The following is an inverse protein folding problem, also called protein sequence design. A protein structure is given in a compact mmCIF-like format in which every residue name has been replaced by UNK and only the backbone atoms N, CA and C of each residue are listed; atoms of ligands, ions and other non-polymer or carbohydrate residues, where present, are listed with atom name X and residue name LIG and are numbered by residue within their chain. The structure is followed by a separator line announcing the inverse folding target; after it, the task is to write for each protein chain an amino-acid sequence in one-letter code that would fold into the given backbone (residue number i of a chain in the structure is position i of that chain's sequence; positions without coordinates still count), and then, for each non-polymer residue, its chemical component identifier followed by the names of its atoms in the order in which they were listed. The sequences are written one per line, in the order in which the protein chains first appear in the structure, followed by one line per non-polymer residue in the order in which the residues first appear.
data_IF_273028699339
#
_entry.id   IF_273028699339
#
_cell.length_a   1.000
_cell.length_b   1.000
_cell.length_c   1.000
_cell.angle_alpha   90.00
_cell.angle_beta   90.00
_cell.angle_gamma   90.00
#
_symmetry.space_group_name_H-M   'P 1'
#
loop_
_entity.id
_entity.type
_entity.pdbx_description
1 polymer ?
#
# COMPACT_ATOMS: atom_id res chain seq x y z
N UNK A 1 -20.35 57.28 -45.78
CA UNK A 1 -22.05 56.37 -44.84
C UNK A 1 -21.46 54.96 -45.46
N UNK A 2 -20.85 54.36 -44.22
CA UNK A 2 -20.73 52.87 -44.57
C UNK A 2 -21.59 52.03 -43.56
N UNK A 3 -21.99 51.28 -43.86
CA UNK A 3 -23.38 50.52 -42.91
C UNK A 3 -21.99 49.38 -42.12
N UNK A 4 -22.76 49.45 -40.69
CA UNK A 4 -22.73 48.47 -39.89
C UNK A 4 -23.23 47.05 -39.99
N UNK A 5 -22.18 45.48 -40.38
CA UNK A 5 -22.63 44.54 -40.61
C UNK A 5 -22.43 43.87 -39.13
N UNK A 6 -23.94 43.64 -38.44
CA UNK A 6 -23.79 43.33 -37.01
C UNK A 6 -24.31 41.55 -37.44
N UNK A 7 -22.97 40.93 -36.87
CA UNK A 7 -23.34 39.42 -36.84
C UNK A 7 -23.98 38.67 -35.43
N UNK A 8 -25.10 37.89 -36.46
CA UNK A 8 -25.65 37.46 -35.24
C UNK A 8 -24.95 36.51 -34.38
N UNK A 9 -23.86 36.20 -33.44
CA UNK A 9 -24.09 34.88 -33.17
C UNK A 9 -25.13 34.29 -32.25
N UNK A 10 -25.78 33.39 -33.24
CA UNK A 10 -26.53 32.44 -32.10
C UNK A 10 -26.27 31.61 -31.09
N UNK A 11 -26.47 31.84 -29.87
CA UNK A 11 -25.94 30.82 -28.68
C UNK A 11 -26.85 29.97 -28.69
N UNK A 12 -25.94 28.64 -29.54
CA UNK A 12 -26.49 27.63 -28.81
C UNK A 12 -26.28 26.94 -27.64
N UNK A 13 -27.34 26.31 -26.82
CA UNK A 13 -27.41 26.29 -25.33
C UNK A 13 -26.91 24.64 -25.47
N UNK A 14 -25.30 24.34 -24.91
CA UNK A 14 -24.28 23.77 -24.77
C UNK A 14 -25.67 22.40 -23.91
N UNK A 15 -25.89 21.36 -24.55
CA UNK A 15 -26.02 20.31 -23.95
C UNK A 15 -25.65 20.18 -23.02
N UNK A 16 -25.70 19.39 -21.43
CA UNK A 16 -24.91 19.41 -20.42
C UNK A 16 -24.34 17.91 -20.71
N UNK A 17 -22.67 17.33 -21.12
CA UNK A 17 -21.90 16.31 -21.32
C UNK A 17 -22.23 15.63 -19.82
N UNK A 18 -23.10 14.61 -20.47
CA UNK A 18 -22.78 13.54 -19.19
C UNK A 18 -21.52 13.02 -19.04
N UNK A 19 -21.01 12.72 -18.10
CA UNK A 19 -19.68 11.72 -17.84
C UNK A 19 -20.14 12.11 -15.67
N UNK A 20 -19.83 10.42 -14.61
CA UNK A 20 -19.21 9.61 -15.79
C UNK A 20 -20.14 8.05 -15.21
N UNK A 21 -21.21 8.08 -15.30
CA UNK A 21 -21.88 7.05 -14.56
C UNK A 21 -22.33 6.03 -15.74
N UNK A 22 -22.03 6.15 -16.80
CA UNK A 22 -22.08 4.75 -18.16
C UNK A 22 -21.08 3.83 -17.69
N UNK A 23 -20.00 3.93 -17.17
CA UNK A 23 -18.98 2.79 -16.99
C UNK A 23 -19.20 2.33 -15.46
N UNK A 24 -19.90 2.51 -14.64
CA UNK A 24 -20.84 1.90 -13.62
C UNK A 24 -21.39 0.95 -14.17
N UNK A 25 -22.57 1.16 -15.34
CA UNK A 25 -24.21 0.36 -15.66
C UNK A 25 -23.24 -0.79 -16.40
N UNK A 26 -21.73 -0.91 -16.70
CA UNK A 26 -21.83 -1.82 -17.66
C UNK A 26 -20.59 -3.13 -16.75
N UNK A 27 -20.10 -2.70 -15.39
CA UNK A 27 -20.16 -3.73 -14.07
C UNK A 27 -20.47 -4.30 -13.31
N UNK A 28 -21.58 -4.09 -13.07
CA UNK A 28 -23.04 -4.34 -11.99
C UNK A 28 -24.02 -4.94 -13.17
N UNK A 29 -24.66 -6.29 -12.88
CA UNK A 29 -25.56 -7.10 -13.61
C UNK A 29 -26.64 -6.22 -12.41
N UNK A 30 -27.89 -7.33 -13.15
CA UNK A 30 -29.30 -6.91 -12.88
C UNK A 30 -29.54 -7.22 -11.15
N UNK A 31 -28.41 -7.95 -10.75
CA UNK A 31 -29.31 -8.22 -9.23
C UNK A 31 -28.00 -7.78 -8.41
N UNK A 32 -27.48 -6.60 -8.94
CA UNK A 32 -26.57 -5.68 -7.99
C UNK A 32 -25.21 -5.72 -7.75
N UNK A 33 -24.72 -7.04 -8.49
CA UNK A 33 -23.55 -7.69 -7.94
C UNK A 33 -22.53 -6.94 -9.13
N UNK A 34 -21.13 -6.58 -8.67
CA UNK A 34 -20.14 -6.13 -9.43
C UNK A 34 -19.11 -7.23 -9.86
N UNK A 35 -18.73 -7.49 -10.96
CA UNK A 35 -17.37 -8.49 -11.68
C UNK A 35 -16.28 -8.30 -11.37
N UNK A 36 -15.47 -8.92 -10.58
CA UNK A 36 -13.77 -8.50 -9.98
C UNK A 36 -13.40 -7.72 -11.35
N UNK A 37 -12.54 -6.63 -10.98
CA UNK A 37 -11.50 -6.52 -11.93
C UNK A 37 -10.31 -6.52 -11.30
N UNK A 38 -9.05 -7.02 -12.47
CA UNK A 38 -8.07 -6.71 -12.22
C UNK A 38 -7.20 -5.38 -11.75
N UNK A 39 -6.16 -5.62 -11.25
CA UNK A 39 -5.37 -4.17 -10.76
C UNK A 39 -5.49 -3.40 -12.02
N UNK A 40 -5.15 -3.65 -13.24
CA UNK A 40 -4.51 -3.03 -14.21
C UNK A 40 -5.66 -2.03 -14.69
N UNK A 41 -6.96 -2.76 -14.89
CA UNK A 41 -8.16 -2.37 -15.22
C UNK A 41 -8.80 -1.27 -14.29
N UNK A 42 -8.48 -1.47 -13.20
CA UNK A 42 -8.77 -0.74 -11.82
C UNK A 42 -7.79 0.64 -11.82
N UNK A 43 -6.52 0.64 -12.21
CA UNK A 43 -5.85 1.37 -12.78
C UNK A 43 -5.84 1.97 -13.73
N UNK A 44 -6.88 1.63 -14.84
CA UNK A 44 -6.73 2.51 -16.26
C UNK A 44 -7.75 3.59 -16.20
N UNK A 45 -8.34 4.10 -15.54
CA UNK A 45 -9.00 5.15 -15.60
C UNK A 45 -7.70 6.50 -15.44
N UNK A 46 -8.21 7.54 -16.07
CA UNK A 46 -7.52 8.90 -16.41
C UNK A 46 -6.83 9.65 -15.32
N UNK A 47 -7.65 9.89 -14.24
CA UNK A 47 -7.82 10.25 -12.74
C UNK A 47 -6.50 9.30 -12.04
N UNK A 48 -6.69 7.84 -12.04
CA UNK A 48 -5.63 6.91 -11.57
C UNK A 48 -4.52 7.09 -12.15
N UNK A 49 -4.55 7.10 -13.41
CA UNK A 49 -3.01 7.20 -14.38
C UNK A 49 -2.25 8.52 -13.75
N UNK A 50 -3.00 9.27 -13.95
CA UNK A 50 -2.53 10.97 -13.58
C UNK A 50 -1.81 10.66 -11.53
N UNK A 51 -2.59 10.28 -11.02
CA UNK A 51 -2.18 10.17 -9.54
C UNK A 51 -0.77 9.39 -9.82
N UNK A 52 -0.95 7.78 -10.42
CA UNK A 52 0.56 7.04 -9.93
C UNK A 52 1.63 8.04 -11.02
N UNK A 53 1.36 8.62 -12.02
CA UNK A 53 2.52 9.16 -13.02
C UNK A 53 3.16 10.37 -12.11
N UNK A 54 2.19 11.15 -11.07
CA UNK A 54 2.74 12.46 -10.06
C UNK A 54 3.49 11.42 -9.04
N UNK A 55 2.63 10.55 -8.31
CA UNK A 55 3.58 9.88 -7.21
C UNK A 55 5.14 9.33 -8.36
N UNK A 56 5.34 9.26 -9.02
CA UNK A 56 6.42 8.68 -9.86
C UNK A 56 7.26 9.51 -9.96
N UNK A 57 6.75 11.07 -10.53
CA UNK A 57 7.30 12.20 -10.62
C UNK A 57 7.82 12.73 -9.21
N UNK A 58 7.28 12.08 -8.18
CA UNK A 58 7.75 12.84 -6.65
C UNK A 58 8.14 11.71 -5.95
N UNK A 59 8.67 10.65 -6.45
CA UNK A 59 9.62 9.65 -5.51
C UNK A 59 10.73 9.67 -6.08
N UNK A 60 11.87 9.77 -4.73
CA UNK A 60 13.08 9.49 -5.07
C UNK A 60 13.35 8.45 -5.22
N UNK A 61 12.86 7.05 -5.33
CA UNK A 61 13.30 5.38 -5.17
C UNK A 61 13.00 5.37 -6.72
N UNK A 62 14.56 4.52 -7.18
CA UNK A 62 14.95 3.71 -7.99
C UNK A 62 13.81 3.19 -8.75
N UNK A 63 13.49 2.97 -9.92
CA UNK A 63 12.48 2.24 -10.78
C UNK A 63 12.33 0.94 -10.33
N UNK A 64 13.28 -0.38 -10.37
CA UNK A 64 12.74 -1.33 -9.41
C UNK A 64 12.53 -1.18 -7.97
N UNK A 65 12.25 -0.27 -7.39
CA UNK A 65 12.15 -0.18 -5.67
C UNK A 65 10.86 0.15 -5.68
N UNK A 66 10.55 1.65 -6.87
CA UNK A 66 9.18 1.96 -6.61
C UNK A 66 7.90 0.95 -7.50
N UNK A 67 8.83 -0.17 -8.18
CA UNK A 67 8.02 -0.53 -8.49
C UNK A 67 7.19 -1.82 -7.50
N UNK A 68 8.26 -2.16 -6.95
CA UNK A 68 7.95 -3.50 -5.23
C UNK A 68 7.63 -2.43 -4.45
N UNK A 69 7.95 -1.47 -3.81
CA UNK A 69 7.58 -0.80 -2.73
C UNK A 69 6.22 0.28 -2.48
N UNK A 70 5.75 1.07 -4.03
CA UNK A 70 5.06 1.83 -4.00
C UNK A 70 3.86 1.46 -4.87
N UNK A 71 4.16 0.55 -6.17
CA UNK A 71 3.06 0.45 -6.90
C UNK A 71 2.41 -1.06 -6.88
N UNK A 72 3.26 -1.94 -6.36
CA UNK A 72 2.45 -3.29 -6.14
C UNK A 72 1.96 -3.26 -4.65
N UNK A 73 1.97 -2.62 -3.76
CA UNK A 73 1.07 -2.43 -2.65
C UNK A 73 0.00 -1.35 -3.18
N UNK A 74 0.14 -0.51 -3.85
CA UNK A 74 -1.12 0.27 -4.17
C UNK A 74 -1.92 -0.73 -5.33
N UNK A 75 -1.46 -1.95 -6.22
CA UNK A 75 -2.14 -2.55 -6.93
C UNK A 75 -2.65 -3.24 -6.58
N UNK A 76 -1.67 -4.16 -5.32
CA UNK A 76 -2.97 -5.19 -4.20
C UNK A 76 -4.27 -4.13 -3.54
N UNK A 77 -4.01 -3.17 -2.63
CA UNK A 77 -5.08 -2.61 -2.06
C UNK A 77 -6.34 -1.96 -3.24
N UNK A 78 -6.00 -1.59 -4.13
CA UNK A 78 -7.04 -1.31 -5.28
C UNK A 78 -7.59 -2.72 -5.79
N UNK A 79 -6.67 -3.92 -5.94
CA UNK A 79 -7.72 -5.48 -5.58
C UNK A 79 -8.69 -6.00 -4.80
N UNK A 80 -7.82 -4.97 -3.74
CA UNK A 80 -8.62 -5.43 -2.70
C UNK A 80 -9.66 -5.19 -1.94
N UNK A 81 -10.28 -3.71 -2.64
CA UNK A 81 -10.98 -2.91 -2.08
C UNK A 81 -12.13 -2.86 -3.85
N UNK A 82 -11.26 -3.09 -4.91
CA UNK A 82 -12.12 -3.14 -6.51
C UNK A 82 -12.78 -2.03 -6.18
N UNK A 83 -14.25 -1.85 -6.20
CA UNK A 83 -15.08 -0.18 -7.11
C UNK A 83 -16.03 0.38 -5.47
N UNK A 84 -15.19 -0.18 -4.62
CA UNK A 84 -16.12 0.33 -2.88
C UNK A 84 -15.63 1.91 -3.28
N UNK A 85 -17.02 2.20 -2.54
CA UNK A 85 -17.09 4.09 -2.16
C UNK A 85 -16.16 4.28 -0.99
N UNK A 86 -15.78 5.41 -0.41
CA UNK A 86 -14.65 5.82 0.71
C UNK A 86 -16.27 6.41 1.18
N UNK A 87 -17.35 7.01 1.27
CA UNK A 87 -18.81 7.54 1.99
C UNK A 87 -19.64 7.06 1.06
N UNK A 88 -20.92 7.21 2.11
CA UNK A 88 -22.34 7.06 1.37
C UNK A 88 -22.60 8.04 0.66
N UNK A 89 -22.23 9.00 0.95
CA UNK A 89 -22.30 10.08 0.05
C UNK A 89 -21.58 11.74 0.19
N UNK A 90 -21.66 12.15 -0.66
CA UNK A 90 -20.87 13.30 -1.14
C UNK A 90 -19.57 13.14 -2.29
N UNK A 91 -18.24 13.40 -2.54
CA UNK A 91 -17.24 13.39 -3.58
C UNK A 91 -16.91 12.20 -3.43
N UNK A 92 -16.80 11.18 -2.33
CA UNK A 92 -16.19 10.45 -2.30
C UNK A 92 -17.23 9.11 -2.44
N UNK A 93 -18.50 9.00 -2.66
CA UNK A 93 -19.73 8.37 -2.66
C UNK A 93 -19.56 7.76 -4.03
N UNK A 94 -19.10 7.47 -5.22
CA UNK A 94 -19.19 6.76 -6.71
C UNK A 94 -18.47 5.71 -6.50
N UNK A 95 -18.96 4.52 -7.47
CA UNK A 95 -17.88 3.58 -7.66
C UNK A 95 -16.49 3.39 -8.03
N UNK A 96 -15.99 3.13 -7.18
CA UNK A 96 -14.06 3.40 -6.98
C UNK A 96 -13.89 4.80 -6.15
N UNK A 97 -14.75 5.06 -4.99
CA UNK A 97 -14.32 6.48 -4.39
C UNK A 97 -13.54 6.42 -3.62
N UNK A 98 -13.19 5.18 -2.85
CA UNK A 98 -12.12 4.89 -2.25
C UNK A 98 -10.70 4.72 -2.84
N UNK A 99 -10.35 3.90 -4.07
CA UNK A 99 -9.38 3.99 -4.87
C UNK A 99 -8.48 5.44 -5.26
N UNK A 100 -9.85 6.11 -5.61
CA UNK A 100 -9.56 7.80 -5.94
C UNK A 100 -9.40 8.80 -4.75
N UNK A 101 -9.78 8.42 -3.50
CA UNK A 101 -9.52 8.94 -2.43
C UNK A 101 -7.87 8.88 -2.05
N UNK A 102 -7.76 7.87 -1.84
CA UNK A 102 -6.49 7.12 -2.18
C UNK A 102 -5.17 7.37 -2.33
N UNK A 103 -5.65 7.40 -3.85
CA UNK A 103 -4.78 7.63 -4.68
C UNK A 103 -4.19 9.26 -4.80
N UNK A 104 -5.17 10.18 -4.56
CA UNK A 104 -5.22 11.21 -4.90
C UNK A 104 -4.39 11.77 -3.26
N UNK A 105 -4.71 11.37 -2.31
CA UNK A 105 -3.94 11.87 -0.52
C UNK A 105 -3.14 11.42 -1.20
N UNK A 106 -2.33 9.87 -0.96
CA UNK A 106 -0.81 9.40 -1.48
C UNK A 106 -0.09 10.22 -1.99
N UNK A 107 -0.78 10.90 -3.19
CA UNK A 107 0.01 11.63 -4.37
C UNK A 107 0.37 12.87 -3.92
N UNK A 108 -0.77 13.66 -3.01
CA UNK A 108 -0.83 15.05 -2.80
C UNK A 108 0.31 14.54 -1.35
N UNK A 109 0.35 13.78 -0.60
CA UNK A 109 1.13 13.77 0.37
C UNK A 109 2.56 13.86 0.37
N UNK A 110 2.81 12.76 -0.85
CA UNK A 110 4.03 12.68 -1.09
C UNK A 110 4.91 14.23 -2.10
N UNK A 111 3.91 14.64 -2.72
CA UNK A 111 4.54 16.05 -3.38
C UNK A 111 4.53 17.07 -2.14
N UNK A 112 3.74 17.17 -1.21
CA UNK A 112 4.19 18.17 -0.16
C UNK A 112 5.33 17.71 0.55
N UNK A 113 6.02 16.49 0.80
CA UNK A 113 6.72 15.85 1.68
C UNK A 113 8.43 15.86 0.77
N UNK A 114 8.25 16.18 -0.64
CA UNK A 114 9.23 16.80 -1.56
C UNK A 114 10.05 18.70 -1.30
N UNK A 115 9.33 18.89 -0.10
CA UNK A 115 9.72 20.37 0.20
C UNK A 115 10.66 20.22 1.41
N UNK A 116 10.42 19.00 2.23
CA UNK A 116 10.79 18.89 3.29
C UNK A 116 12.09 17.89 3.68
N UNK A 117 12.55 18.00 4.28
CA UNK A 117 13.91 17.94 5.44
C UNK A 117 13.43 16.67 6.27
N UNK A 118 13.56 15.52 5.96
CA UNK A 118 13.34 14.51 7.37
C UNK A 118 14.55 13.57 8.20
N UNK A 119 14.37 13.26 9.62
CA UNK A 119 13.78 13.90 10.35
C UNK A 119 13.76 15.19 10.80
N UNK A 120 13.02 16.04 11.49
CA UNK A 120 13.55 17.44 11.39
C UNK A 120 14.44 17.63 12.64
N UNK A 121 15.46 18.55 12.87
CA UNK A 121 16.72 18.63 14.21
C UNK A 121 17.66 17.50 14.11
N UNK A 122 17.61 16.76 13.38
CA UNK A 122 18.65 15.74 13.07
C UNK A 122 20.04 16.45 12.51
N UNK A 123 21.13 15.71 12.10
CA UNK A 123 22.33 16.69 11.51
C UNK A 123 22.03 16.16 10.35
N UNK A 124 22.96 17.13 9.48
CA UNK A 124 22.25 17.11 7.76
C UNK A 124 22.70 16.24 7.10
N UNK A 125 23.86 15.52 7.82
CA UNK A 125 24.40 14.46 6.98
C UNK A 125 23.22 13.00 7.42
N UNK A 126 22.69 12.98 8.61
CA UNK A 126 21.77 11.92 8.65
C UNK A 126 20.43 12.00 8.10
N UNK A 127 19.66 13.23 7.83
CA UNK A 127 19.08 13.39 7.21
C UNK A 127 19.14 12.90 5.69
N UNK A 128 20.21 13.56 5.05
CA UNK A 128 20.88 13.24 3.88
C UNK A 128 20.55 11.92 3.68
N UNK A 129 21.53 10.75 4.58
CA UNK A 129 21.42 9.25 4.41
C UNK A 129 20.38 8.57 4.65
N UNK A 130 19.21 9.08 5.45
CA UNK A 130 18.02 8.39 5.34
C UNK A 130 17.13 9.10 4.83
N UNK A 131 16.91 10.14 3.62
CA UNK A 131 16.38 11.08 2.90
C UNK A 131 15.19 9.94 2.51
N UNK A 132 15.14 8.99 1.77
CA UNK A 132 14.60 8.31 0.97
C UNK A 132 13.82 7.32 2.01
N UNK A 133 14.27 6.81 3.15
CA UNK A 133 13.72 6.16 4.08
C UNK A 133 12.31 6.96 4.80
N UNK A 134 12.76 8.17 4.94
CA UNK A 134 11.83 8.94 5.46
C UNK A 134 10.54 9.54 4.66
N UNK A 135 10.97 9.66 3.63
CA UNK A 135 10.19 10.07 2.13
C UNK A 135 9.06 8.52 2.30
N UNK A 136 9.48 7.27 2.32
CA UNK A 136 8.70 6.09 2.22
C UNK A 136 8.00 6.18 3.34
N UNK A 137 8.24 6.26 4.75
CA UNK A 137 7.57 6.43 5.94
C UNK A 137 6.08 7.90 5.65
N UNK A 138 6.33 8.50 4.40
CA UNK A 138 5.08 9.31 4.47
C UNK A 138 4.30 8.62 3.38
N UNK A 139 5.00 8.18 2.19
CA UNK A 139 4.41 7.14 1.33
C UNK A 139 3.40 6.24 2.17
N UNK A 140 3.76 5.37 3.34
CA UNK A 140 3.26 4.16 3.53
C UNK A 140 2.02 4.63 4.50
N UNK A 141 2.25 5.60 5.22
CA UNK A 141 1.39 6.80 6.18
C UNK A 141 0.34 7.25 5.55
N UNK A 142 0.54 7.75 4.17
CA UNK A 142 -0.20 8.35 3.45
C UNK A 142 -1.47 6.97 2.33
N UNK A 143 -0.62 6.21 2.33
CA UNK A 143 -1.57 4.69 1.74
C UNK A 143 -2.36 4.32 3.17
N UNK A 144 -1.74 3.75 4.16
CA UNK A 144 -2.60 3.50 5.55
C UNK A 144 -4.14 4.58 6.16
N UNK A 145 -3.92 6.03 5.44
CA UNK A 145 -4.21 7.19 6.26
C UNK A 145 -6.27 6.21 6.04
N UNK A 146 -6.47 5.93 4.93
CA UNK A 146 -8.09 5.58 4.78
C UNK A 146 -8.54 4.85 5.20
N UNK A 147 -7.58 3.40 5.28
CA UNK A 147 -7.95 1.90 5.81
C UNK A 147 -8.87 2.19 6.62
N UNK A 148 -9.20 2.88 7.64
CA UNK A 148 -10.44 2.72 8.80
C UNK A 148 -11.74 3.09 8.21
N UNK A 149 -11.66 3.57 6.86
CA UNK A 149 -13.07 3.53 6.34
C UNK A 149 -13.65 2.58 5.73
N UNK A 150 -12.79 1.20 5.62
CA UNK A 150 -13.11 -0.18 4.81
C UNK A 150 -14.20 -0.78 6.27
N UNK A 151 -13.88 -0.48 7.30
CA UNK A 151 -14.27 -0.91 8.47
C UNK A 151 -16.42 -0.86 8.79
N UNK A 152 -16.60 0.64 7.65
CA UNK A 152 -17.87 0.50 7.59
C UNK A 152 -18.47 0.09 6.28
N UNK A 153 -17.87 -0.86 5.13
CA UNK A 153 -18.53 -1.64 4.53
C UNK A 153 -18.62 -3.28 4.77
N UNK A 154 -19.31 -3.87 4.20
CA UNK A 154 -19.75 -5.14 4.00
C UNK A 154 -19.75 -5.75 2.82
N UNK A 155 -19.23 -7.04 2.54
CA UNK A 155 -19.31 -7.67 1.44
C UNK A 155 -19.92 -8.91 1.27
N UNK A 156 -20.01 -9.15 0.03
CA UNK A 156 -20.83 -10.19 0.21
C UNK A 156 -20.66 -10.77 -1.31
N UNK A 157 -19.87 -12.10 -1.57
CA UNK A 157 -19.74 -12.81 -3.09
C UNK A 157 -21.19 -13.36 -3.36
N UNK A 158 -21.22 -13.57 -4.55
CA UNK A 158 -22.58 -14.44 -5.17
C UNK A 158 -23.19 -15.80 -4.43
N UNK A 159 -22.29 -16.60 -3.63
CA UNK A 159 -22.45 -17.72 -3.34
C UNK A 159 -22.68 -17.27 -1.85
N UNK A 160 -23.09 -16.13 -1.29
CA UNK A 160 -23.54 -15.74 0.00
C UNK A 160 -21.99 -15.56 0.98
N UNK A 161 -20.75 -16.41 0.71
CA UNK A 161 -19.83 -15.92 1.63
C UNK A 161 -19.26 -14.44 1.62
N UNK A 162 -19.07 -14.04 3.20
CA UNK A 162 -18.35 -12.98 3.04
C UNK A 162 -17.10 -12.44 2.43
N UNK A 163 -17.32 -11.51 2.23
CA UNK A 163 -15.89 -10.45 1.74
C UNK A 163 -15.70 -8.85 2.28
N UNK A 164 -14.75 -9.12 2.99
CA UNK A 164 -13.83 -7.72 3.93
C UNK A 164 -13.60 -6.78 2.73
N UNK A 165 -14.11 -5.98 2.60
CA UNK A 165 -12.94 -5.03 1.68
C UNK A 165 -11.77 -4.69 2.28
N UNK A 166 -10.37 -4.98 1.48
CA UNK A 166 -9.60 -4.46 1.81
C UNK A 166 -8.34 -5.98 2.49
N UNK A 167 -9.37 -6.89 3.09
CA UNK A 167 -8.90 -8.08 3.16
C UNK A 167 -7.93 -8.96 1.98
N UNK A 168 -9.18 -9.22 1.04
CA UNK A 168 -8.34 -10.12 -0.02
C UNK A 168 -8.76 -9.57 -1.06
N UNK A 169 -8.69 -9.99 -2.34
CA UNK A 169 -9.46 -9.60 -3.52
C UNK A 169 -10.81 -10.84 -3.78
N UNK A 170 -11.89 -10.59 -4.17
CA UNK A 170 -12.76 -11.17 -4.16
C UNK A 170 -12.61 -12.29 -5.82
N UNK A 171 -12.70 -13.49 -5.27
CA UNK A 171 -12.50 -14.18 -6.58
C UNK A 171 -13.82 -14.53 -7.42
N UNK A 172 -15.16 -14.29 -6.99
CA UNK A 172 -16.51 -14.18 -7.48
C UNK A 172 -17.17 -12.77 -7.77
N UNK A 173 -18.28 -12.77 -8.46
CA UNK A 173 -19.15 -11.80 -8.51
C UNK A 173 -19.50 -11.30 -6.77
N UNK A 174 -19.11 -9.87 -6.52
CA UNK A 174 -19.42 -9.39 -5.25
C UNK A 174 -19.96 -8.20 -5.27
N UNK A 175 -20.44 -7.98 -3.88
CA UNK A 175 -21.73 -6.58 -3.56
C UNK A 175 -21.43 -6.19 -2.34
N UNK A 176 -21.49 -5.04 -2.35
CA UNK A 176 -21.37 -4.30 -1.05
C UNK A 176 -22.02 -3.74 -0.85
N UNK A 177 -21.93 -2.86 0.79
CA UNK A 177 -23.10 -2.11 1.59
C UNK A 177 -22.23 -1.37 3.03
N UNK A 178 -22.76 -0.24 2.85
CA UNK A 178 -22.22 0.38 4.33
C UNK A 178 -23.13 -0.16 5.41
N UNK A 179 -22.21 -0.97 6.42
CA UNK A 179 -22.74 -1.20 7.52
C UNK A 179 -23.89 -0.38 8.18
N UNK A 180 -24.41 -1.16 9.07
CA UNK A 180 -25.97 0.42 9.78
C UNK A 180 -24.68 -0.24 10.67
N UNK A 181 -24.96 0.98 12.03
CA UNK A 181 -24.57 1.01 13.45
C UNK A 181 -24.58 -0.12 13.90
N UNK A 182 -25.28 -0.57 13.89
CA UNK A 182 -25.46 -2.06 15.39
C UNK A 182 -24.97 -3.09 14.54
N UNK A 183 -23.99 -2.96 13.38
CA UNK A 183 -23.07 -4.03 12.99
C UNK A 183 -21.67 -3.38 12.54
N UNK A 184 -21.62 -2.40 12.98
CA UNK A 184 -19.91 -1.95 12.93
C UNK A 184 -19.34 -2.26 13.52
N UNK A 185 -18.10 -2.94 13.10
CA UNK A 185 -17.27 -3.80 13.76
C UNK A 185 -16.43 -3.12 14.50
N UNK A 186 -16.81 -3.43 16.10
CA UNK A 186 -15.71 -2.83 16.84
C UNK A 186 -14.23 -2.79 17.23
N UNK A 187 -13.50 -3.52 16.17
CA UNK A 187 -12.48 -3.35 16.90
C UNK A 187 -11.54 -2.92 15.63
N UNK A 188 -10.60 -2.40 15.46
CA UNK A 188 -9.64 -1.93 14.43
C UNK A 188 -9.04 -2.51 14.31
N UNK A 189 -9.38 -3.23 12.38
CA UNK A 189 -8.54 -3.89 11.32
C UNK A 189 -7.22 -3.10 10.61
N UNK A 190 -7.15 -1.93 10.47
CA UNK A 190 -5.81 -1.17 10.08
C UNK A 190 -4.93 -1.60 10.23
N UNK A 191 -4.03 -2.20 11.11
CA UNK A 191 -3.00 -2.20 11.51
C UNK A 191 -2.74 -3.63 10.55
N UNK A 192 -3.84 -4.76 10.64
CA UNK A 192 -3.51 -6.15 9.88
C UNK A 192 -3.79 -5.82 8.41
N UNK A 193 -4.75 -4.71 7.53
CA UNK A 193 -4.72 -4.53 6.58
C UNK A 193 -3.53 -3.97 6.09
N UNK A 194 -2.53 -3.04 6.71
CA UNK A 194 -1.38 -2.20 6.44
C UNK A 194 -0.46 -3.28 6.67
N UNK A 195 -0.48 -4.29 7.31
CA UNK A 195 0.24 -5.25 7.18
C UNK A 195 0.47 -6.08 6.22
N UNK A 196 -0.84 -6.35 5.99
CA UNK A 196 -0.61 -7.45 4.77
C UNK A 196 -0.14 -6.84 3.40
N UNK A 197 -0.21 -5.14 3.29
CA UNK A 197 0.27 -4.41 1.91
C UNK A 197 1.37 -4.26 2.11
N UNK A 198 2.28 -4.81 3.48
CA UNK A 198 3.87 -3.98 2.94
C UNK A 198 4.57 -5.00 3.06
N UNK A 199 5.69 -5.11 1.78
CA UNK A 199 6.36 -5.70 1.19
C UNK A 199 7.52 -5.97 2.75
N UNK A 200 7.98 -7.51 2.68
CA UNK A 200 9.01 -7.99 3.57
C UNK A 200 9.92 -7.25 3.52
N UNK A 201 10.72 -7.14 2.33
CA UNK A 201 11.93 -6.31 2.25
C UNK A 201 11.75 -4.57 2.47
N UNK A 202 10.14 -3.72 2.21
CA UNK A 202 9.88 -2.89 2.75
C UNK A 202 10.26 -2.95 4.49
N UNK A 203 9.44 -3.76 4.64
CA UNK A 203 9.38 -3.97 6.30
C UNK A 203 10.81 -3.65 7.12
N UNK A 204 11.71 -4.24 6.60
CA UNK A 204 12.83 -5.00 6.86
C UNK A 204 14.17 -3.51 6.87
N UNK A 205 14.00 -2.64 6.13
CA UNK A 205 13.94 -1.42 5.91
C UNK A 205 13.65 -0.57 6.89
N UNK A 206 12.33 -0.47 7.16
CA UNK A 206 11.61 0.61 7.95
C UNK A 206 12.03 0.22 9.06
N UNK A 207 12.70 -0.76 9.90
CA UNK A 207 12.94 -1.63 11.04
C UNK A 207 14.31 -1.21 11.25
N UNK A 208 14.70 -0.88 9.93
CA UNK A 208 16.97 -0.83 10.36
C UNK A 208 16.96 0.47 10.94
N UNK A 209 16.17 1.23 10.89
CA UNK A 209 16.02 2.80 11.49
C UNK A 209 14.58 3.04 12.40
N UNK A 210 14.45 2.07 14.02
CA UNK A 210 13.80 2.16 14.96
C UNK A 210 13.07 3.72 14.77
N UNK A 211 13.23 4.72 15.00
CA UNK A 211 12.33 5.97 14.84
C UNK A 211 11.64 6.31 13.54
N UNK A 212 11.93 5.70 12.31
CA UNK A 212 11.10 5.63 11.26
C UNK A 212 9.85 4.70 11.41
N UNK A 213 10.41 3.41 12.31
CA UNK A 213 9.39 2.54 12.44
C UNK A 213 8.51 2.57 13.60
N UNK A 214 8.43 3.35 14.54
CA UNK A 214 8.29 3.95 15.59
C UNK A 214 7.41 4.82 15.04
N UNK A 215 7.56 5.96 14.29
CA UNK A 215 6.54 6.83 13.58
C UNK A 215 5.71 6.10 12.67
N UNK A 216 6.10 5.31 12.08
CA UNK A 216 4.85 4.75 11.40
C UNK A 216 3.94 3.65 11.98
N UNK A 217 4.27 3.30 12.76
CA UNK A 217 3.59 2.12 13.86
C UNK A 217 2.49 3.20 14.67
N UNK A 218 2.86 4.24 15.36
CA UNK A 218 2.04 5.57 15.80
C UNK A 218 1.27 5.86 14.63
N UNK A 219 1.51 5.75 13.56
CA UNK A 219 0.55 6.38 12.70
C UNK A 219 -0.83 5.41 12.72
N UNK A 220 -0.22 4.44 12.03
CA UNK A 220 -1.50 3.26 11.93
C UNK A 220 -2.04 3.22 13.23
N UNK A 221 -1.64 3.28 14.45
CA UNK A 221 -2.63 3.12 15.30
C UNK A 221 -3.06 4.50 15.85
N UNK A 222 -3.51 5.20 15.27
CA UNK A 222 -3.94 6.50 15.01
C UNK A 222 -3.74 7.66 15.95
N UNK A 223 -2.54 7.27 16.79
CA UNK A 223 -1.94 8.03 17.42
C UNK A 223 -0.95 9.41 16.83
N UNK A 224 -0.36 10.35 17.33
CA UNK A 224 -0.22 11.09 17.26
C UNK A 224 1.75 10.99 16.82
N UNK A 225 2.36 11.09 15.75
CA UNK A 225 3.54 10.74 15.02
C UNK A 225 4.50 10.99 15.92
N UNK A 226 5.82 10.51 16.30
CA UNK A 226 6.47 10.91 16.58
C UNK A 226 7.76 12.27 15.59
N UNK A 227 7.00 12.42 14.94
CA UNK A 227 7.81 13.69 14.20
C UNK A 227 6.65 14.26 13.40
N UNK A 228 5.94 15.22 14.14
CA UNK A 228 4.89 16.11 13.94
C UNK A 228 4.89 17.20 12.87
N UNK A 229 6.13 17.08 12.12
CA UNK A 229 5.90 17.49 10.58
C UNK A 229 5.24 16.68 9.65
N UNK A 230 4.88 15.03 9.72
CA UNK A 230 4.60 14.47 8.92
C UNK A 230 3.44 14.36 9.34
N UNK A 231 2.89 14.77 10.80
CA UNK A 231 1.22 14.67 10.77
C UNK A 231 0.31 16.31 10.28
N UNK A 232 1.27 17.17 10.41
CA UNK A 232 0.76 18.55 9.65
C UNK A 232 0.81 18.18 8.11
N UNK A 233 1.48 17.59 7.38
CA UNK A 233 1.76 17.39 6.36
C UNK A 233 0.13 16.03 5.57
N UNK A 234 0.46 15.38 6.61
CA UNK A 234 -0.82 14.58 6.28
C UNK A 234 -2.65 15.51 6.08
N UNK A 235 -2.48 16.04 7.36
CA UNK A 235 -3.42 16.46 7.59
C UNK A 235 -3.75 18.06 7.03
N UNK A 236 -2.46 18.80 6.13
CA UNK A 236 -2.25 19.51 4.94
C UNK A 236 -3.16 19.08 3.56
N UNK A 237 -2.66 17.85 3.33
CA UNK A 237 -2.93 16.76 2.39
C UNK A 237 -4.62 15.79 2.71
N UNK A 238 -4.91 15.86 3.65
CA UNK A 238 -6.22 16.01 4.11
C UNK A 238 -7.40 17.14 3.91
N UNK A 239 -6.79 18.51 3.99
CA UNK A 239 -7.59 19.55 3.50
C UNK A 239 -7.54 19.44 2.40
N UNK A 240 -6.64 19.31 1.45
CA UNK A 240 -6.47 19.81 -0.11
C UNK A 240 -7.48 18.60 -0.86
N UNK A 241 -7.66 17.95 -0.24
CA UNK A 241 -8.31 16.68 -0.67
C UNK A 241 -9.91 16.42 -0.39
N UNK A 242 -10.21 16.94 0.84
CA UNK A 242 -11.46 16.71 1.28
C UNK A 242 -11.53 15.73 1.86
N UNK A 243 -10.77 15.36 2.80
CA UNK A 243 -10.16 14.14 3.02
C UNK A 243 -12.02 14.00 4.12
N UNK A 244 -12.69 12.38 3.76
CA UNK A 244 -13.96 12.53 5.35
C UNK A 244 -13.30 11.74 6.13
N UNK A 245 -12.27 11.42 6.33
CA UNK A 245 -11.32 11.03 7.62
C UNK A 245 -10.90 11.78 8.20
N UNK A 246 -11.21 12.38 9.59
CA UNK A 246 -10.56 12.95 10.64
C UNK A 246 -9.85 12.04 11.56
N UNK A 247 -8.91 12.56 11.73
CA UNK A 247 -7.46 11.74 12.51
C UNK A 247 -8.30 11.72 13.96
N UNK A 248 -8.96 11.46 14.25
CA UNK A 248 -9.59 11.87 16.49
C UNK A 248 -8.27 12.18 16.82
N UNK A 249 -7.69 13.09 17.03
CA UNK A 249 -6.62 13.36 18.10
C UNK A 249 -6.73 12.65 19.65
N UNK A 250 -6.16 11.95 19.85
CA UNK A 250 -5.79 10.98 21.34
C UNK A 250 -5.62 12.16 22.30
N UNK A 251 -6.65 11.53 23.29
CA UNK A 251 -6.15 11.76 24.47
C UNK A 251 -5.79 11.02 24.79
N UNK A 252 -4.14 11.17 25.17
CA UNK A 252 -3.52 10.50 26.01
C UNK A 252 -3.95 9.01 26.96
N UNK A 253 -4.43 8.41 26.93
CA UNK A 253 -4.56 7.33 28.00
C UNK A 253 -3.86 7.37 29.16
N UNK A 254 -4.28 7.10 30.53
CA UNK A 254 -3.57 7.55 31.77
C UNK A 254 -2.25 6.68 31.52
N UNK A 255 -1.87 5.64 31.26
CA UNK A 255 -0.87 4.72 30.64
C UNK A 255 0.21 5.52 30.38
N UNK A 256 -0.08 6.40 29.59
CA UNK A 256 0.91 6.83 28.42
C UNK A 256 1.54 8.47 29.34
N UNK A 257 0.60 8.89 29.75
CA UNK A 257 1.44 9.96 30.87
C UNK A 257 1.83 9.53 31.90
N UNK A 258 1.60 8.02 32.67
CA UNK A 258 2.83 7.55 33.30
C UNK A 258 4.22 6.53 32.98
N UNK A 259 4.02 6.49 31.71
CA UNK A 259 5.58 6.17 30.74
C UNK A 259 6.48 7.78 30.54
N UNK A 260 5.97 8.79 29.92
CA UNK A 260 6.19 9.75 29.45
C UNK A 260 7.09 10.03 31.06
N UNK A 261 6.75 10.03 32.42
CA UNK A 261 6.99 10.69 33.38
C UNK A 261 8.22 10.13 33.95
N UNK A 262 8.23 8.65 34.17
CA UNK A 262 9.20 8.18 34.76
C UNK A 262 10.96 8.06 33.77
N UNK A 263 10.70 8.56 32.47
CA UNK A 263 12.12 8.73 31.92
C UNK A 263 12.99 10.18 32.04
N UNK A 264 12.35 10.83 32.62
CA UNK A 264 12.63 12.26 32.68
C UNK A 264 13.71 12.40 34.62
N UNK A 265 14.63 11.74 34.57
CA UNK A 265 15.44 11.92 35.55
C UNK A 265 16.84 10.90 35.58
N UNK A 266 17.46 11.79 34.82
CA UNK A 266 19.09 11.67 34.62
C UNK A 266 19.79 13.33 35.09
N UNK A 267 20.98 13.75 35.92
CA UNK A 267 21.36 14.61 35.56
C UNK A 267 22.04 15.06 35.05
N UNK A 268 22.84 16.18 34.54
CA UNK A 268 23.84 16.64 33.42
C UNK A 268 24.55 16.83 34.13
N UNK A 269 26.26 16.34 33.99
CA UNK A 269 27.33 16.85 34.41
C UNK A 269 28.09 17.15 32.80
N UNK A 270 28.87 18.27 32.93
CA UNK A 270 29.21 18.89 31.99
C UNK A 270 30.98 18.34 31.85
N UNK A 271 31.33 18.19 30.69
CA UNK A 271 32.89 17.80 30.53
C UNK A 271 33.04 18.31 28.80
N UNK A 272 33.72 19.43 28.95
CA UNK A 272 34.41 19.93 27.55
C UNK A 272 36.16 19.35 27.26
N UNK A 273 36.00 18.85 26.14
CA UNK A 273 37.07 18.96 25.62
C UNK A 273 37.20 18.76 24.32
N UNK A 274 38.30 19.38 23.65
CA UNK A 274 38.45 20.50 21.92
C UNK A 274 39.11 19.48 21.37
N UNK A 275 39.05 20.01 19.98
CA UNK A 275 39.86 19.50 19.16
C UNK A 275 40.02 18.21 18.12
N UNK A 276 39.89 17.42 17.20
CA UNK A 276 40.31 17.88 15.82
C UNK A 276 39.91 17.11 14.71
N UNK A 277 40.22 18.08 13.42
CA UNK A 277 39.53 17.57 12.17
C UNK A 277 39.52 16.27 11.55
N UNK A 278 39.02 15.63 10.89
CA UNK A 278 39.20 15.05 9.54
C UNK A 278 38.26 15.07 8.28
N UNK A 279 38.39 16.03 7.05
CA UNK A 279 37.01 15.98 6.03
C UNK A 279 37.20 14.53 5.18
N UNK A 280 35.94 13.82 5.73
CA UNK A 280 35.84 12.86 4.80
C UNK A 280 34.47 13.39 3.80
N UNK A 281 34.44 12.66 2.75
CA UNK A 281 33.39 12.82 1.69
C UNK A 281 31.87 13.03 2.15
N UNK A 282 31.09 14.15 1.38
CA UNK A 282 29.66 14.51 1.70
C UNK A 282 28.81 13.00 1.67
N UNK A 283 27.89 12.34 2.31
CA UNK A 283 26.70 11.43 2.10
C UNK A 283 25.90 12.14 1.41
N UNK A 284 25.38 11.03 -0.06
CA UNK A 284 24.95 11.31 -0.81
C UNK A 284 23.74 10.17 -0.94
N UNK A 285 22.54 10.77 -1.47
CA UNK A 285 21.31 9.42 -1.70
C UNK A 285 21.92 8.21 -1.92
N UNK A 286 23.33 8.07 -2.22
CA UNK A 286 24.22 7.03 -2.90
C UNK A 286 23.98 5.97 -1.65
N UNK A 287 23.97 6.23 -0.23
CA UNK A 287 23.87 5.32 1.10
C UNK A 287 22.78 4.70 1.44
N UNK A 288 21.00 5.46 1.20
CA UNK A 288 20.39 4.54 1.11
C UNK A 288 20.08 3.26 0.15
N UNK A 289 20.40 4.21 -1.15
CA UNK A 289 20.64 2.99 -2.61
C UNK A 289 21.73 2.07 -2.47
N UNK A 290 22.51 2.13 -1.85
CA UNK A 290 23.27 1.17 -1.08
C UNK A 290 23.13 0.11 -0.31
N UNK A 291 22.66 0.51 1.22
CA UNK A 291 21.63 -0.26 1.75
C UNK A 291 20.51 -1.00 1.76
N UNK A 292 19.70 -0.27 0.35
CA UNK A 292 18.55 -1.02 -0.20
C UNK A 292 19.46 -1.80 -0.66
N UNK A 293 20.04 -1.92 -2.15
CA UNK A 293 20.83 -2.69 -2.80
C UNK A 293 21.42 -3.59 -2.24
N UNK A 294 22.04 -3.66 -0.92
CA UNK A 294 22.78 -4.83 -0.25
C UNK A 294 21.65 -5.93 0.19
N UNK A 295 19.93 -5.08 0.63
CA UNK A 295 18.80 -5.78 1.20
C UNK A 295 17.98 -6.71 0.03
N UNK A 296 18.58 -6.56 -0.77
CA UNK A 296 17.84 -7.39 -2.54
C UNK A 296 19.21 -8.13 -2.87
N UNK A 297 20.39 -7.94 -2.72
CA UNK A 297 21.48 -8.87 -3.61
C UNK A 297 21.69 -9.90 -2.57
N UNK A 298 21.41 -9.72 -1.27
CA UNK A 298 21.58 -10.78 -0.35
C UNK A 298 20.91 -11.95 -0.46
N UNK A 299 19.17 -12.25 -1.48
CA UNK A 299 19.03 -13.07 -1.21
C UNK A 299 18.52 -13.63 -2.73
N UNK A 300 19.20 -13.09 -3.49
CA UNK A 300 18.86 -13.80 -5.05
C UNK A 300 20.31 -14.80 -5.28
N UNK A 301 21.19 -14.95 -4.30
CA UNK A 301 22.14 -16.15 -5.07
C UNK A 301 21.45 -17.75 -4.49
N UNK A 302 20.10 -17.97 -3.83
CA UNK A 302 19.56 -19.48 -3.92
C UNK A 302 18.77 -19.57 -4.92
N UNK A 303 19.17 -20.04 -6.07
CA UNK A 303 19.00 -21.22 -7.36
C UNK A 303 19.32 -21.66 -8.73
N UNK A 304 20.95 -21.74 -8.19
CA UNK A 304 20.82 -22.37 -9.81
C UNK A 304 20.50 -24.67 -9.62
N UNK A 305 20.38 -24.74 -10.50
CA UNK A 305 20.07 -26.38 -10.27
C UNK A 305 21.22 -26.82 -10.60
N UNK A 306 21.37 -28.10 -9.33
CA UNK A 306 22.66 -28.98 -9.98
C UNK A 306 22.26 -30.17 -11.00
N UNK A 307 22.52 -29.82 -12.29
CA UNK A 307 22.53 -30.91 -13.35
C UNK A 307 23.63 -31.84 -12.46
N UNK A 308 22.70 -33.04 -13.01
CA UNK A 308 23.53 -34.79 -12.67
C UNK A 308 23.36 -35.60 -13.74
N UNK A 309 23.67 -35.15 -14.75
CA UNK A 309 24.08 -36.80 -15.80
C UNK A 309 25.52 -36.95 -15.32
N UNK A 310 24.83 -38.43 -15.17
CA UNK A 310 25.89 -39.92 -15.69
C UNK A 310 27.68 -39.43 -15.36
N UNK A 311 28.28 -40.52 -14.56
CA UNK A 311 28.83 -41.66 -14.67
C UNK A 311 29.05 -42.74 -14.37
N UNK A 312 29.04 -43.78 -14.92
CA UNK A 312 29.35 -45.38 -14.92
C UNK A 312 30.66 -46.00 -14.13
N UNK A 313 30.71 -46.55 -13.09
CA UNK A 313 31.48 -47.58 -12.73
C UNK A 313 31.50 -48.73 -12.17
N UNK A 314 30.66 -49.72 -12.53
CA UNK A 314 30.68 -51.52 -12.21
C UNK A 314 31.54 -51.77 -10.66
N UNK A 315 31.35 -52.80 -10.23
CA UNK A 315 31.82 -54.14 -9.77
C UNK A 315 31.26 -54.86 -9.23
N UNK A 316 30.39 -56.10 -9.83
CA UNK A 316 30.21 -57.37 -9.68
C UNK A 316 30.04 -57.93 -8.43
N UNK A 317 29.46 -59.37 -8.51
CA UNK A 317 29.13 -60.07 -7.94
C UNK A 317 27.35 -60.90 -7.62
N UNK A 318 27.22 -61.89 -7.82
CA UNK A 318 26.80 -63.00 -9.00
C UNK A 318 25.05 -63.68 -9.10
N UNK A 319 24.86 -64.40 -10.14
CA UNK A 319 24.18 -65.35 -9.90
C UNK A 319 22.48 -65.27 -9.89
N UNK A 320 21.51 -65.90 -9.74
CA UNK A 320 21.12 -67.08 -10.59
C UNK A 320 19.87 -67.06 -10.97
N UNK A 321 19.04 -67.36 -12.10
CA UNK A 321 18.70 -68.20 -12.24
C UNK A 321 16.84 -68.10 -11.89
N UNK A 322 15.85 -67.60 -13.49
CA UNK A 322 14.59 -68.43 -13.33
C UNK A 322 13.25 -67.85 -13.26
N UNK A 323 12.85 -67.42 -14.60
CA UNK A 323 11.56 -67.41 -14.78
C UNK A 323 10.78 -69.20 -14.94
N UNK A 324 9.63 -68.81 -15.12
CA UNK A 324 8.50 -68.83 -15.76
C UNK A 324 7.03 -68.52 -14.66
N UNK A 325 6.15 -67.58 -14.58
CA UNK A 325 5.05 -67.28 -15.40
C UNK A 325 3.63 -68.62 -14.72
N UNK A 326 2.97 -67.83 -14.33
CA UNK A 326 1.47 -68.44 -14.79
C UNK A 326 0.68 -67.25 -14.55
N UNK A 327 -0.52 -67.33 -15.49
CA UNK A 327 -1.43 -66.73 -15.86
C UNK A 327 -2.44 -67.04 -14.62
N UNK A 328 -3.75 -66.12 -14.93
CA UNK A 328 -4.97 -67.14 -14.91
C UNK A 328 -6.00 -66.07 -13.50
N UNK A 329 -6.63 -65.14 -14.35
CA UNK A 329 -7.94 -64.95 -14.03
C UNK A 329 -8.93 -65.90 -14.67
N UNK A 330 -10.45 -65.92 -13.47
CA UNK A 330 -11.23 -65.27 -14.31
C UNK A 330 -12.47 -64.29 -13.36
N UNK A 331 -13.57 -63.81 -14.26
CA UNK A 331 -14.49 -62.91 -13.28
C UNK A 331 -15.58 -64.28 -13.14
N UNK A 332 -16.72 -63.41 -12.57
CA UNK A 332 -18.02 -63.35 -12.47
C UNK A 332 -18.23 -63.88 -11.02
N UNK A 333 -19.35 -63.20 -10.54
CA UNK A 333 -21.01 -62.87 -11.00
C UNK A 333 -22.01 -63.72 -9.71
N UNK A 334 -22.93 -62.64 -9.24
CA UNK A 334 -24.27 -63.56 -8.66
C UNK A 334 -23.94 -64.01 -7.27
N UNK A 335 -25.54 -63.23 -6.66
CA UNK A 335 -26.54 -63.84 -5.27
C UNK A 335 -26.38 -64.13 -4.12
N UNK A 336 -26.76 -63.00 -3.10
CA UNK A 336 -27.78 -62.94 -2.33
C UNK A 336 -28.06 -62.02 -1.91
#
# INVERSE_FOLDING_TARGET
MFQRFKSHFARQPATPQKLPEQQSEVIRDSRGYFRPQSADELLATSLRRQCLQQLWQNSALPEGLYQRFYLAPVKQLLGSVQQVPATPEGDWSGAGGFADLTLKFTTCAVRLAKGHLFPPGAAPETQAAQSLLWQTVVFWGALFYHLPLLRQLDGELEDGHHWQPGVCIPGKLFRFRFRTPENALTVPQEALLAAGLLPEKALMWLVSVPEAWHCLMLHLNGRPSSVPLIDALLQDAAGQVHSPWVKQGGVPTAAEAALASEAGTRPETQSAASANAMKSPSPSTADDTRTLLSLFQSNDEVSSPVNANENDNDLKISKRTGRPSENVAPAGEESS
#
